data_IF_260422544366
#
_entry.id   IF_260422544366
#
_cell.length_a   1.000
_cell.length_b   1.000
_cell.length_c   1.000
_cell.angle_alpha   90.00
_cell.angle_beta   90.00
_cell.angle_gamma   90.00
#
_symmetry.space_group_name_H-M   'P 1'
#
loop_
_entity.id
_entity.type
_entity.pdbx_description
1 polymer ?
#
# COMPACT_ATOMS: atom_id res chain seq x y z
N UNK A 1 23.45 1.60 -14.67
CA UNK A 1 22.61 1.88 -13.78
C UNK A 1 21.49 0.79 -15.18
N UNK A 2 21.05 -0.05 -14.01
CA UNK A 2 19.99 -1.87 -14.69
C UNK A 2 18.26 -0.61 -14.52
N UNK A 3 17.25 -1.26 -15.06
CA UNK A 3 16.24 -1.09 -14.82
C UNK A 3 15.64 -1.08 -13.09
N UNK A 4 16.26 -1.85 -12.17
CA UNK A 4 16.02 -1.87 -10.60
C UNK A 4 16.31 -0.37 -10.36
N UNK A 5 18.12 -0.12 -10.56
CA UNK A 5 18.45 1.41 -10.05
C UNK A 5 17.82 2.10 -10.18
N UNK A 6 17.73 2.31 -11.86
CA UNK A 6 16.53 3.01 -11.80
C UNK A 6 15.36 3.42 -11.54
N UNK A 7 14.10 2.49 -11.32
CA UNK A 7 13.24 2.64 -10.94
C UNK A 7 13.28 3.10 -9.44
N UNK A 8 14.38 2.80 -8.42
CA UNK A 8 14.68 2.81 -7.37
C UNK A 8 15.32 4.80 -6.97
N UNK A 9 16.13 5.23 -7.98
CA UNK A 9 16.86 6.14 -8.09
C UNK A 9 15.61 7.21 -8.64
N UNK A 10 14.66 6.97 -9.20
CA UNK A 10 13.53 7.30 -9.97
C UNK A 10 12.34 8.10 -8.82
N UNK A 11 12.31 6.75 -8.12
CA UNK A 11 11.09 7.13 -6.85
C UNK A 11 12.08 7.89 -5.76
N UNK A 12 13.21 7.31 -5.31
CA UNK A 12 13.67 8.45 -4.39
C UNK A 12 13.86 9.50 -4.41
N UNK A 13 13.78 10.00 -5.46
CA UNK A 13 14.23 11.43 -6.09
C UNK A 13 12.79 12.00 -6.09
N UNK A 14 11.74 11.43 -6.36
CA UNK A 14 10.42 12.05 -6.05
C UNK A 14 10.36 12.25 -5.33
N UNK A 15 10.17 11.17 -4.48
CA UNK A 15 10.21 11.68 -2.35
C UNK A 15 10.46 12.41 -2.11
N UNK A 16 12.03 12.71 -1.98
CA UNK A 16 12.80 13.27 -1.37
C UNK A 16 12.37 15.45 -2.07
N UNK A 17 11.65 15.20 -3.18
CA UNK A 17 11.20 16.52 -3.37
C UNK A 17 9.67 17.02 -2.88
N UNK A 18 8.85 15.77 -2.94
CA UNK A 18 7.58 15.74 -1.59
C UNK A 18 7.71 16.17 -0.20
N UNK A 19 9.26 15.24 0.05
CA UNK A 19 9.01 16.06 1.19
C UNK A 19 9.95 16.87 1.44
N UNK A 20 10.63 17.65 0.73
CA UNK A 20 11.12 19.19 1.03
C UNK A 20 9.99 20.23 1.01
N UNK A 21 8.97 19.88 0.56
CA UNK A 21 7.63 20.78 0.93
C UNK A 21 6.71 20.08 1.89
N UNK A 22 7.19 19.36 2.91
CA UNK A 22 6.49 18.54 3.78
C UNK A 22 5.04 17.98 3.41
N UNK A 23 5.11 17.05 2.36
CA UNK A 23 4.32 16.52 1.89
C UNK A 23 4.48 14.79 2.99
N UNK A 24 3.26 14.15 3.07
CA UNK A 24 3.61 12.55 3.85
C UNK A 24 3.56 12.40 2.27
N UNK A 25 3.76 11.05 1.55
CA UNK A 25 4.02 10.34 0.65
C UNK A 25 3.24 8.96 0.71
N UNK A 26 2.29 8.89 -0.06
CA UNK A 26 1.81 7.19 -0.05
C UNK A 26 2.16 6.94 -1.47
N UNK A 27 3.17 5.59 -1.10
CA UNK A 27 3.16 4.60 -2.37
C UNK A 27 2.77 3.14 -2.10
N UNK A 28 2.55 3.12 -3.44
CA UNK A 28 2.10 1.40 -3.55
C UNK A 28 3.12 0.40 -3.42
N UNK A 29 3.04 -1.19 -2.41
CA UNK A 29 3.63 -1.89 -2.17
C UNK A 29 5.01 -2.30 -3.04
N UNK A 30 4.90 -2.23 -4.14
CA UNK A 30 6.15 -2.47 -5.08
C UNK A 30 7.42 -1.46 -4.45
N UNK A 31 7.50 -0.69 -3.91
CA UNK A 31 8.37 0.46 -3.39
C UNK A 31 9.03 -0.33 -2.29
N UNK A 32 8.18 -0.20 -1.14
CA UNK A 32 8.51 -1.31 -0.09
C UNK A 32 9.59 -2.94 -0.59
N UNK A 33 8.11 -3.65 -1.59
CA UNK A 33 9.39 -4.42 -1.83
C UNK A 33 10.05 -5.08 -2.36
N UNK A 34 10.97 -4.00 -2.97
CA UNK A 34 11.98 -3.50 -3.78
C UNK A 34 13.29 -2.71 -3.04
N UNK A 35 12.77 -2.02 -2.22
CA UNK A 35 13.63 -0.73 -1.69
C UNK A 35 14.35 -1.24 -0.10
N UNK A 36 13.21 -1.58 0.24
CA UNK A 36 13.76 -2.36 1.85
C UNK A 36 13.96 -0.88 2.90
N UNK A 37 15.43 -1.14 3.35
CA UNK A 37 15.48 0.04 4.20
C UNK A 37 15.97 1.71 3.60
N UNK A 38 15.73 1.26 2.33
CA UNK A 38 15.96 2.58 1.44
C UNK A 38 15.05 3.38 1.86
N UNK A 39 13.96 2.98 2.26
CA UNK A 39 12.84 3.96 2.12
C UNK A 39 12.37 4.51 3.40
N UNK A 40 11.76 6.46 3.60
CA UNK A 40 12.01 6.76 4.72
C UNK A 40 10.83 6.28 5.40
N UNK A 41 11.20 6.18 6.85
CA UNK A 41 9.74 5.90 7.85
C UNK A 41 9.23 6.82 7.97
N UNK A 42 9.04 7.66 7.20
CA UNK A 42 7.67 9.08 6.78
C UNK A 42 7.07 8.31 5.81
N UNK A 43 7.14 7.54 4.72
CA UNK A 43 5.90 6.61 3.89
C UNK A 43 4.67 6.21 4.77
N UNK A 44 3.87 6.43 3.81
CA UNK A 44 2.70 5.26 3.90
C UNK A 44 3.31 4.38 3.08
N UNK A 45 2.77 2.91 3.31
CA UNK A 45 2.96 1.66 2.01
C UNK A 45 1.15 1.30 1.73
N UNK A 46 0.88 1.41 0.97
CA UNK A 46 -0.64 1.31 -0.25
C UNK A 46 -0.34 -0.15 -0.87
N UNK A 47 -0.80 -0.78 0.42
CA UNK A 47 -0.78 -2.98 0.15
C UNK A 47 -2.23 -2.82 -1.14
N UNK A 48 -1.80 -3.76 -2.20
CA UNK A 48 -3.00 -4.15 -3.36
C UNK A 48 -2.74 -5.32 -3.87
N UNK A 49 -1.81 -5.84 -3.71
CA UNK A 49 -1.55 -6.86 -4.63
C UNK A 49 -1.98 -8.38 -3.65
N UNK A 50 -2.19 -8.55 -2.67
CA UNK A 50 -2.55 -9.36 -1.79
C UNK A 50 -2.06 -9.69 -0.22
N UNK A 51 -2.59 -10.59 0.57
CA UNK A 51 -2.33 -10.32 1.95
C UNK A 51 -0.73 -10.49 2.51
N UNK A 52 -0.61 -10.60 3.47
CA UNK A 52 1.12 -10.50 4.25
C UNK A 52 1.73 -9.73 4.04
N UNK A 53 1.57 -8.53 2.90
CA UNK A 53 2.55 -7.61 2.80
C UNK A 53 2.18 -6.32 3.90
N UNK A 54 0.76 -6.49 4.47
CA UNK A 54 0.30 -4.86 5.20
C UNK A 54 0.67 -5.51 6.54
N UNK A 55 1.26 -6.86 6.68
CA UNK A 55 2.08 -7.57 8.00
C UNK A 55 3.44 -6.94 8.18
N UNK A 56 4.20 -7.48 7.10
CA UNK A 56 5.57 -6.74 6.74
C UNK A 56 5.85 -5.29 7.02
N UNK A 57 4.78 -4.38 6.45
CA UNK A 57 4.96 -3.17 6.57
C UNK A 57 4.95 -2.70 7.81
N UNK A 58 3.85 -3.10 9.09
CA UNK A 58 3.61 -2.27 10.35
C UNK A 58 4.62 -2.83 11.07
N UNK A 59 5.06 -4.23 10.81
CA UNK A 59 6.59 -4.87 11.68
C UNK A 59 7.65 -4.38 11.39
N UNK A 60 7.63 -3.74 9.66
CA UNK A 60 8.96 -2.77 9.96
C UNK A 60 8.84 -1.28 10.35
N UNK A 61 7.38 -0.89 11.05
CA UNK A 61 7.62 0.12 11.59
C UNK A 61 6.61 1.30 11.02
N UNK A 62 6.28 0.97 9.41
CA UNK A 62 5.28 1.92 8.54
C UNK A 62 4.22 1.77 8.82
N UNK A 63 3.40 2.76 8.44
CA UNK A 63 2.07 3.47 8.00
C UNK A 63 1.68 2.32 7.09
N UNK A 64 0.32 2.04 6.73
CA UNK A 64 -0.09 0.92 5.98
C UNK A 64 -1.81 1.68 5.69
N UNK A 65 -2.17 1.49 4.49
CA UNK A 65 -3.59 1.64 3.57
C UNK A 65 -3.63 0.17 3.23
N UNK A 66 -4.72 -0.46 3.53
CA UNK A 66 -5.38 -1.68 3.06
C UNK A 66 -6.02 -1.79 1.69
N UNK A 67 -5.62 -2.32 0.73
CA UNK A 67 -6.71 -2.22 -0.81
C UNK A 67 -6.80 -3.51 -1.58
N UNK A 68 -7.03 -4.86 -0.22
CA UNK A 68 -6.45 -5.91 -1.11
C UNK A 68 -7.48 -6.39 -2.44
N UNK A 69 -7.04 -6.63 -3.43
CA UNK A 69 -7.22 -6.40 -4.51
C UNK A 69 -8.27 -7.53 -5.35
N UNK A 70 -7.81 -8.63 -4.39
CA UNK A 70 -9.21 -9.92 -4.23
C UNK A 70 -10.75 -9.90 -3.61
N UNK A 71 -10.46 -8.38 -3.08
CA UNK A 71 -11.65 -8.15 -2.02
C UNK A 71 -12.13 -6.81 -1.93
N UNK A 72 -10.86 -5.47 -2.61
CA UNK A 72 -11.57 -3.97 -2.21
C UNK A 72 -11.89 -3.28 -3.96
N UNK A 73 -11.54 -4.44 -4.53
CA UNK A 73 -11.66 -3.76 -6.25
C UNK A 73 -12.86 -3.66 -6.60
N UNK A 74 -13.67 -2.99 -6.98
CA UNK A 74 -15.21 -2.50 -7.28
C UNK A 74 -15.06 -2.82 -8.98
N UNK A 75 -14.19 -2.70 -9.51
CA UNK A 75 -13.67 -2.90 -11.15
C UNK A 75 -14.06 -4.81 -11.03
N UNK A 76 -13.54 -5.63 -10.01
CA UNK A 76 -13.88 -7.00 -10.34
C UNK A 76 -15.07 -7.22 -9.58
N UNK A 77 -15.63 -7.38 -10.93
CA UNK A 77 -16.66 -7.70 -11.17
C UNK A 77 -17.69 -8.92 -10.62
N UNK A 78 -16.59 -10.27 -9.91
CA UNK A 78 -16.92 -11.31 -10.29
C UNK A 78 -16.79 -11.45 -7.99
N UNK A 79 -16.56 -9.95 -7.40
CA UNK A 79 -16.15 -10.57 -6.13
C UNK A 79 -17.74 -9.67 -5.69
N UNK A 80 -18.48 -10.50 -4.39
CA UNK A 80 -19.99 -10.28 -4.15
C UNK A 80 -19.64 -8.99 -2.77
N UNK A 81 -20.55 -8.70 -2.69
CA UNK A 81 -20.74 -7.53 -1.40
C UNK A 81 -20.41 -8.43 -0.54
N UNK A 82 -20.91 -9.68 0.02
CA UNK A 82 -20.51 -10.06 1.14
C UNK A 82 -18.97 -10.38 1.14
N UNK A 83 -18.20 -10.62 0.59
CA UNK A 83 -16.69 -10.61 0.41
C UNK A 83 -16.29 -9.41 0.63
N UNK A 84 -16.51 -8.62 -0.27
CA UNK A 84 -16.10 -7.01 0.03
C UNK A 84 -16.19 -6.85 1.64
N UNK A 85 -17.40 -7.16 2.43
CA UNK A 85 -18.06 -6.47 4.06
C UNK A 85 -16.76 -7.64 5.00
N UNK A 86 -16.34 -9.19 4.38
CA UNK A 86 -15.61 -9.74 5.23
C UNK A 86 -14.12 -10.01 4.87
N UNK A 87 -13.63 -8.53 4.49
CA UNK A 87 -12.52 -8.55 4.35
C UNK A 87 -11.63 -7.74 5.38
N UNK A 88 -11.18 -8.66 6.37
CA UNK A 88 -10.47 -7.99 7.72
C UNK A 88 -9.10 -7.51 7.47
N UNK A 89 -9.12 -5.89 7.41
CA UNK A 89 -7.81 -5.37 7.21
C UNK A 89 -6.67 -5.52 8.23
N UNK A 90 -6.69 -6.31 9.32
CA UNK A 90 -5.72 -6.75 10.57
C UNK A 90 -5.63 -7.81 10.18
N UNK A 91 -6.01 -8.43 9.44
CA UNK A 91 -5.90 -10.54 8.71
C UNK A 91 -4.44 -10.32 9.17
N UNK A 92 -3.67 -11.77 10.11
CA UNK A 92 -2.92 -12.01 10.99
C UNK A 92 -2.04 -10.34 11.32
N UNK A 93 -2.33 -9.57 11.60
CA UNK A 93 -1.72 -8.51 12.55
C UNK A 93 -2.73 -8.58 14.10
N UNK A 94 -1.48 -9.19 15.17
CA UNK A 94 -1.92 -9.29 15.94
C UNK A 94 -1.62 -8.60 17.28
N UNK A 95 -0.47 -8.06 17.03
CA UNK A 95 0.01 -6.98 17.76
C UNK A 95 -0.60 -5.58 17.76
N UNK A 96 -1.24 -5.47 19.20
CA UNK A 96 -1.69 -3.73 18.86
C UNK A 96 -1.05 -3.32 18.65
N UNK A 97 0.78 -2.55 18.88
CA UNK A 97 1.12 -1.56 18.19
C UNK A 97 1.39 -1.38 16.68
N UNK A 98 1.27 -2.56 15.88
CA UNK A 98 1.50 -2.84 14.74
C UNK A 98 -0.07 -2.67 13.58
N UNK A 99 -0.95 -2.85 14.85
CA UNK A 99 -2.45 -2.46 14.29
C UNK A 99 -2.89 -1.24 13.94
N UNK A 100 -2.33 -0.36 15.13
CA UNK A 100 -2.58 0.85 15.21
C UNK A 100 -1.21 1.79 14.14
N UNK A 101 -0.71 1.07 12.97
CA UNK A 101 0.50 1.67 12.11
C UNK A 101 -0.87 1.06 10.74
N UNK A 102 -2.01 0.10 10.94
CA UNK A 102 -2.68 0.02 9.84
C UNK A 102 -3.92 1.33 9.93
N UNK A 103 -3.89 2.31 8.99
CA UNK A 103 -4.51 3.23 9.57
C UNK A 103 -5.61 3.71 8.38
N UNK A 104 -6.29 2.94 7.67
CA UNK A 104 -6.88 2.80 7.41
C UNK A 104 -7.41 1.41 6.04
N UNK A 105 -8.35 1.80 4.96
CA UNK A 105 -8.52 1.11 3.52
C UNK A 105 -8.68 1.86 2.68
N UNK A 106 -8.87 1.48 1.45
CA UNK A 106 -9.45 2.12 0.38
C UNK A 106 -10.12 1.15 -0.74
N UNK A 107 -11.03 1.94 -1.17
CA UNK A 107 -11.70 0.95 -1.81
C UNK A 107 -11.53 1.34 -3.56
N UNK A 108 -10.63 0.52 -4.55
CA UNK A 108 -10.66 0.65 -5.51
C UNK A 108 -11.83 1.08 -6.69
N UNK A 109 -11.86 1.58 -7.47
CA UNK A 109 -12.34 1.63 -8.74
C UNK A 109 -11.19 1.83 -9.97
N UNK A 110 -10.84 0.99 -10.52
CA UNK A 110 -10.07 1.32 -11.96
C UNK A 110 -10.96 1.41 -13.10
N UNK A 111 -10.53 2.35 -14.03
CA UNK A 111 -11.09 3.25 -14.71
C UNK A 111 -10.93 2.61 -16.38
N UNK A 112 -10.78 1.15 -16.53
CA UNK A 112 -10.24 0.61 -17.97
C UNK A 112 -11.63 0.41 -18.64
N UNK A 113 -12.72 0.08 -17.92
CA UNK A 113 -14.12 -0.01 -18.28
C UNK A 113 -15.13 0.52 -17.49
N UNK A 114 -15.17 1.64 -16.66
CA UNK A 114 -15.88 2.57 -16.30
C UNK A 114 -15.94 3.58 -16.64
N UNK A 115 -16.74 4.43 -17.27
CA UNK A 115 -16.85 5.97 -17.57
C UNK A 115 -18.60 6.70 -17.00
N UNK A 116 -19.01 7.60 -17.39
CA UNK A 116 -19.95 8.55 -17.04
C UNK A 116 -20.92 9.03 -18.46
#
# INVERSE_FOLDING_TARGET
MNESQAYQYFVLRAQNIALSHGYEIVNWEETFNNFGNKLSQKIVVHNWLGGGVAEQVVASGLRCIVSNQDKWYLDHLDTTWQEFYMNEPLTNITNSKQQKLVIGGEVCMWGEHIDG
#
